data_IF_832210633140
#
_entry.id   IF_832210633140
#
_cell.length_a   1.000
_cell.length_b   1.000
_cell.length_c   1.000
_cell.angle_alpha   90.00
_cell.angle_beta   90.00
_cell.angle_gamma   90.00
#
_symmetry.space_group_name_H-M   'P 1'
#
loop_
_entity.id
_entity.type
_entity.pdbx_description
1 polymer ?
#
# COMPACT_ATOMS: atom_id res chain seq x y z
N UNK A 1 25.64 -3.32 15.33
CA UNK A 1 26.11 -3.03 13.79
C UNK A 1 25.84 -4.09 12.61
N UNK A 2 24.90 -4.05 11.76
CA UNK A 2 23.90 -4.85 10.84
C UNK A 2 25.29 -4.89 9.30
N UNK A 3 26.13 -6.04 9.28
CA UNK A 3 26.85 -5.96 7.92
C UNK A 3 26.49 -5.84 7.00
N UNK A 4 24.56 -6.09 6.94
CA UNK A 4 24.00 -5.78 5.27
C UNK A 4 24.63 -4.45 5.23
N UNK A 5 24.16 -3.50 6.26
CA UNK A 5 24.07 -1.65 5.91
C UNK A 5 25.42 -1.33 5.56
N UNK A 6 26.76 -1.64 6.38
CA UNK A 6 27.81 -1.41 5.64
C UNK A 6 28.42 -2.51 4.24
N UNK A 7 27.71 -3.13 4.16
CA UNK A 7 27.83 -4.00 2.71
C UNK A 7 27.39 -3.10 1.61
N UNK A 8 25.93 -2.16 2.27
CA UNK A 8 25.34 -1.31 0.90
C UNK A 8 26.44 -0.19 1.05
N UNK A 9 26.42 0.50 2.61
CA UNK A 9 27.77 1.27 2.22
C UNK A 9 29.11 1.67 1.13
N UNK A 10 29.28 0.18 1.25
CA UNK A 10 31.00 -0.22 0.59
C UNK A 10 30.78 -0.54 -0.86
N UNK A 11 28.91 -1.13 -0.91
CA UNK A 11 28.70 -1.34 -2.85
C UNK A 11 28.97 0.13 -3.21
N UNK A 12 28.41 0.98 -2.50
CA UNK A 12 28.29 2.41 -3.25
C UNK A 12 30.15 2.94 -3.33
N UNK A 13 30.93 2.69 -2.27
CA UNK A 13 32.20 3.07 -2.80
C UNK A 13 32.77 2.58 -3.50
N UNK A 14 32.64 1.04 -3.77
CA UNK A 14 33.24 0.63 -4.31
C UNK A 14 32.73 0.50 -6.28
N UNK A 15 31.46 0.16 -6.53
CA UNK A 15 30.81 0.93 -7.72
C UNK A 15 29.49 1.71 -7.62
N UNK A 16 29.50 2.87 -7.71
CA UNK A 16 28.28 3.97 -7.91
C UNK A 16 27.27 3.66 -9.01
N UNK A 17 27.27 2.84 -9.36
CA UNK A 17 26.63 2.15 -10.78
C UNK A 17 25.44 1.54 -9.86
N UNK A 18 25.42 1.06 -8.86
CA UNK A 18 24.52 0.12 -8.05
C UNK A 18 23.50 1.33 -7.19
N UNK A 19 23.54 2.54 -7.60
CA UNK A 19 23.25 3.36 -6.30
C UNK A 19 21.56 3.52 -6.65
N UNK A 20 21.45 3.39 -7.96
CA UNK A 20 20.15 3.56 -8.72
C UNK A 20 19.48 2.39 -7.99
N UNK A 21 19.26 0.86 -8.14
CA UNK A 21 18.43 0.24 -7.68
C UNK A 21 19.08 0.28 -6.09
N UNK A 22 19.96 0.46 -5.19
CA UNK A 22 20.07 0.32 -3.82
C UNK A 22 18.97 1.94 -3.24
N UNK A 23 18.89 3.26 -4.09
CA UNK A 23 17.62 3.58 -4.02
C UNK A 23 16.40 3.32 -4.24
N UNK A 24 16.04 2.30 -4.47
CA UNK A 24 14.61 1.86 -4.86
C UNK A 24 14.23 0.73 -3.80
N UNK A 25 15.28 0.36 -2.92
CA UNK A 25 15.15 -0.39 -1.66
C UNK A 25 15.07 -0.22 -0.75
N UNK A 26 16.23 1.17 -0.39
CA UNK A 26 16.31 2.24 0.92
C UNK A 26 16.16 3.16 1.24
N UNK A 27 15.99 3.58 2.18
CA UNK A 27 15.80 5.04 2.26
C UNK A 27 17.19 5.27 3.62
N UNK A 28 17.52 6.80 3.52
CA UNK A 28 18.30 7.12 4.80
C UNK A 28 18.21 6.69 5.88
N UNK A 29 17.00 6.42 6.37
CA UNK A 29 16.20 6.17 8.26
C UNK A 29 16.28 5.01 8.11
N UNK A 30 16.37 4.12 7.19
CA UNK A 30 16.31 2.24 7.06
C UNK A 30 18.29 2.34 7.96
N UNK A 31 19.15 2.70 7.64
CA UNK A 31 20.46 2.62 8.27
C UNK A 31 20.56 3.05 9.69
N UNK A 32 21.20 2.30 10.61
CA UNK A 32 21.47 2.29 12.24
C UNK A 32 22.16 2.96 12.52
N UNK A 33 23.36 3.02 11.19
CA UNK A 33 24.97 3.87 11.42
C UNK A 33 24.69 5.27 11.01
N UNK A 34 25.14 5.91 11.94
CA UNK A 34 24.94 7.64 11.05
C UNK A 34 25.69 7.59 10.01
N UNK A 35 27.46 6.90 10.44
CA UNK A 35 28.13 7.04 9.33
C UNK A 35 27.87 6.10 7.98
N UNK A 36 27.02 5.20 7.55
CA UNK A 36 26.94 4.44 6.69
C UNK A 36 25.22 4.73 6.16
N UNK A 37 24.24 5.78 6.29
CA UNK A 37 23.49 6.69 6.59
C UNK A 37 24.48 7.84 5.44
N UNK A 38 25.31 8.52 6.26
CA UNK A 38 26.16 9.80 5.61
C UNK A 38 26.80 8.99 4.25
N UNK A 39 26.86 8.32 4.38
CA UNK A 39 27.65 8.02 2.79
C UNK A 39 26.87 7.41 1.80
N UNK A 40 25.91 7.17 2.32
CA UNK A 40 24.25 6.88 1.47
C UNK A 40 23.93 8.35 0.56
N UNK A 41 23.44 9.01 2.08
CA UNK A 41 23.13 10.52 1.51
C UNK A 41 23.49 11.30 0.87
N UNK A 42 25.44 11.25 1.04
CA UNK A 42 25.91 11.61 -0.02
C UNK A 42 26.50 11.12 -1.01
N UNK A 43 25.93 9.98 -1.76
CA UNK A 43 25.88 9.84 -3.12
C UNK A 43 24.61 9.85 -3.62
N UNK A 44 23.46 10.08 -2.87
CA UNK A 44 22.38 10.46 -3.32
C UNK A 44 22.22 11.71 -3.76
N UNK A 45 23.04 12.79 -3.04
CA UNK A 45 23.25 14.27 -2.88
C UNK A 45 23.94 14.53 -4.89
N UNK A 46 25.40 13.81 -4.67
CA UNK A 46 26.05 13.86 -5.73
C UNK A 46 25.35 13.78 -7.05
N UNK A 47 24.74 11.95 -6.73
CA UNK A 47 23.83 11.67 -8.26
C UNK A 47 23.01 12.92 -8.30
N UNK A 48 21.98 12.99 -7.74
CA UNK A 48 21.08 14.01 -7.30
C UNK A 48 21.73 15.61 -8.25
N UNK A 49 22.49 15.98 -8.16
CA UNK A 49 23.47 17.13 -8.94
C UNK A 49 24.18 17.08 -10.05
N UNK A 50 24.28 16.08 -10.73
CA UNK A 50 24.95 15.19 -11.48
C UNK A 50 26.30 15.15 -11.77
N UNK A 51 26.86 15.33 -10.37
CA UNK A 51 28.39 15.23 -10.54
C UNK A 51 28.71 13.46 -9.97
N UNK A 52 30.03 13.39 -10.47
CA UNK A 52 30.81 12.47 -10.20
C UNK A 52 31.10 11.80 -8.96
N UNK A 53 30.88 10.16 -8.55
CA UNK A 53 30.63 9.74 -7.73
C UNK A 53 31.52 8.99 -8.03
N UNK A 54 32.47 8.58 -6.59
CA UNK A 54 33.56 7.88 -6.12
C UNK A 54 33.47 7.84 -4.56
N UNK A 55 34.72 7.29 -4.24
CA UNK A 55 35.13 6.82 -2.91
C UNK A 55 35.67 8.37 -2.50
N UNK A 56 36.14 8.98 -2.73
CA UNK A 56 36.65 10.48 -2.58
C UNK A 56 35.83 11.66 -2.71
N UNK A 57 35.03 11.48 -3.78
CA UNK A 57 33.75 12.34 -3.25
C UNK A 57 32.62 12.03 -2.58
N UNK A 58 32.33 10.57 -2.59
CA UNK A 58 31.16 10.58 -1.52
C UNK A 58 31.64 10.89 -0.10
N UNK A 59 33.09 10.69 -0.04
CA UNK A 59 33.70 10.83 1.37
C UNK A 59 33.57 12.29 1.81
N UNK A 60 34.10 13.41 1.03
CA UNK A 60 34.34 14.76 1.51
C UNK A 60 32.88 15.23 0.92
N UNK A 61 32.23 14.69 0.67
CA UNK A 61 30.43 15.24 0.46
C UNK A 61 30.19 14.84 1.88
N UNK A 62 29.93 13.58 2.15
CA UNK A 62 29.37 13.24 3.72
C UNK A 62 30.22 14.19 4.93
N UNK A 63 31.95 14.71 4.44
CA UNK A 63 32.38 15.51 5.63
C UNK A 63 32.06 16.74 5.85
N UNK A 64 31.66 17.00 4.53
CA UNK A 64 30.99 19.06 4.25
C UNK A 64 29.78 19.02 5.01
N UNK A 65 28.77 17.77 4.93
CA UNK A 65 27.78 18.02 5.61
C UNK A 65 27.45 17.38 6.92
N UNK A 66 28.59 17.10 7.54
CA UNK A 66 28.64 17.07 9.19
C UNK A 66 28.98 15.68 9.34
N UNK A 67 29.54 14.81 8.86
CA UNK A 67 29.70 13.31 8.92
C UNK A 67 30.82 13.23 9.60
N UNK A 68 30.97 12.55 10.49
CA UNK A 68 32.45 12.23 10.99
C UNK A 68 32.82 10.69 10.19
N UNK A 69 33.42 10.30 9.02
CA UNK A 69 33.83 9.21 8.32
C UNK A 69 35.40 9.45 8.18
N UNK A 70 36.10 8.33 8.41
CA UNK A 70 37.65 8.24 8.81
C UNK A 70 37.75 7.53 7.26
N UNK A 71 39.08 8.21 7.27
CA UNK A 71 39.43 7.09 5.74
C UNK A 71 39.99 5.81 5.74
N UNK A 72 39.94 5.20 7.14
CA UNK A 72 40.15 4.44 7.77
C UNK A 72 38.84 3.64 7.58
N UNK A 73 37.52 4.31 7.99
CA UNK A 73 36.45 3.54 7.82
C UNK A 73 35.92 2.97 6.61
N UNK A 74 36.05 4.31 5.85
CA UNK A 74 35.52 4.15 4.27
C UNK A 74 36.48 2.49 3.85
N UNK A 75 37.78 2.91 3.86
CA UNK A 75 38.43 1.66 3.72
C UNK A 75 38.18 -0.08 4.40
N UNK A 76 37.96 0.47 5.30
CA UNK A 76 36.94 -1.20 6.25
C UNK A 76 36.30 -1.69 5.94
N UNK A 77 35.09 -0.44 4.88
CA UNK A 77 33.05 -0.96 4.28
C UNK A 77 34.20 -1.96 3.09
N UNK A 78 35.37 -0.74 2.06
CA UNK A 78 35.47 -1.64 0.77
C UNK A 78 35.93 -3.07 1.14
N UNK A 79 36.48 -3.19 2.14
CA UNK A 79 37.02 -4.60 2.46
C UNK A 79 36.15 -5.82 3.21
N UNK A 80 35.12 -5.22 3.75
CA UNK A 80 34.03 -5.90 4.38
C UNK A 80 33.33 -6.29 3.15
N UNK A 81 33.47 -5.87 1.93
CA UNK A 81 32.31 -5.99 1.27
C UNK A 81 32.71 -6.65 -0.49
N UNK A 82 32.28 -7.75 -0.37
CA UNK A 82 32.84 -8.47 -1.30
C UNK A 82 32.85 -8.22 -2.66
N UNK A 83 31.62 -7.66 -3.05
CA UNK A 83 31.15 -7.21 -4.25
C UNK A 83 29.75 -5.86 -4.31
N UNK A 84 30.31 -5.36 -5.02
CA UNK A 84 28.68 -4.36 -5.15
C UNK A 84 27.84 -5.18 -5.94
N UNK A 85 27.96 -6.35 -6.67
CA UNK A 85 26.83 -6.90 -7.76
C UNK A 85 26.01 -7.38 -6.98
N UNK A 86 25.57 -7.39 -5.29
CA UNK A 86 24.70 -8.09 -4.71
C UNK A 86 24.32 -6.66 -3.84
N UNK A 87 24.59 -5.63 -3.88
CA UNK A 87 24.40 -4.35 -3.51
C UNK A 87 22.82 -4.87 -3.01
N UNK A 88 21.86 -4.46 -4.34
CA UNK A 88 20.25 -4.93 -4.31
C UNK A 88 19.74 -5.73 -2.62
N UNK A 89 20.56 -7.25 -2.90
CA UNK A 89 19.93 -7.92 -1.87
C UNK A 89 20.67 -7.32 -0.22
N UNK A 90 21.95 -7.21 -0.58
CA UNK A 90 21.78 -5.95 0.94
C UNK A 90 21.16 -4.99 1.48
N UNK A 91 20.59 -3.93 0.28
CA UNK A 91 19.52 -3.15 0.57
C UNK A 91 18.32 -3.53 0.94
N UNK A 92 17.78 -4.36 0.48
CA UNK A 92 16.47 -5.67 0.70
C UNK A 92 16.66 -5.98 2.51
N UNK A 93 18.16 -6.61 2.48
CA UNK A 93 18.32 -7.07 4.40
C UNK A 93 18.50 -5.78 4.92
N UNK A 94 19.00 -4.28 4.75
CA UNK A 94 18.46 -3.16 5.58
C UNK A 94 17.25 -2.96 5.56
N UNK A 95 16.67 -2.77 4.69
CA UNK A 95 15.23 -2.41 4.70
C UNK A 95 14.47 -3.14 5.76
N UNK A 96 14.58 -4.54 5.55
CA UNK A 96 13.69 -5.72 6.11
C UNK A 96 14.40 -5.44 7.49
N UNK A 97 15.09 -5.08 8.19
CA UNK A 97 15.64 -4.98 9.57
C UNK A 97 15.50 -3.66 9.66
N UNK A 98 15.30 -2.43 9.09
CA UNK A 98 14.55 -0.84 9.48
C UNK A 98 13.02 -1.37 9.45
N UNK A 99 12.55 -2.52 9.13
CA UNK A 99 11.34 -2.26 8.99
C UNK A 99 10.76 -2.99 10.54
N UNK A 100 11.42 -4.12 10.79
CA UNK A 100 11.72 -4.86 11.92
C UNK A 100 12.04 -3.71 13.58
N UNK A 101 12.64 -2.91 12.90
CA UNK A 101 12.79 -2.15 14.50
C UNK A 101 11.52 -0.88 14.41
N UNK A 102 11.11 -0.39 13.37
CA UNK A 102 10.21 0.61 13.03
C UNK A 102 8.92 -0.13 13.96
N UNK A 103 8.82 -1.90 13.69
CA UNK A 103 7.69 -2.26 14.29
C UNK A 103 7.91 -2.74 15.51
N UNK A 104 8.81 -2.78 16.15
CA UNK A 104 9.73 -3.00 17.74
C UNK A 104 8.98 -1.16 18.59
N UNK A 105 9.41 -0.28 17.86
CA UNK A 105 9.34 1.15 18.12
C UNK A 105 7.61 1.28 18.58
N UNK A 106 6.76 0.77 17.09
CA UNK A 106 5.61 0.66 17.43
C UNK A 106 4.81 0.13 18.27
N UNK A 107 5.65 -0.83 18.77
CA UNK A 107 5.34 -1.88 19.81
C UNK A 107 5.33 -1.12 21.47
N UNK A 108 6.15 -0.93 21.50
CA UNK A 108 6.94 -0.10 22.87
C UNK A 108 5.58 1.05 23.15
N UNK A 109 5.51 1.95 21.93
CA UNK A 109 4.65 2.99 21.79
C UNK A 109 3.32 2.59 22.49
N UNK A 110 2.40 1.53 21.39
CA UNK A 110 1.65 1.35 22.20
C UNK A 110 1.41 0.10 23.47
N UNK A 111 2.53 -0.08 23.75
CA UNK A 111 2.69 -0.27 25.19
C UNK A 111 2.15 0.74 26.40
N UNK A 112 3.22 1.41 26.20
CA UNK A 112 3.25 2.98 27.02
C UNK A 112 1.89 3.80 26.81
N UNK A 113 1.14 3.78 25.83
CA UNK A 113 0.23 4.26 25.28
C UNK A 113 -0.92 3.83 25.98
N UNK A 114 -1.19 2.15 26.35
CA UNK A 114 -2.01 1.23 27.09
C UNK A 114 -2.00 1.80 28.51
N UNK A 115 -0.64 1.87 29.23
CA UNK A 115 -0.70 2.43 30.15
C UNK A 115 -0.88 3.49 30.79
N UNK A 116 -1.16 4.63 29.78
CA UNK A 116 -1.80 5.95 29.74
C UNK A 116 -3.58 6.02 30.08
N UNK A 117 -3.39 6.00 31.32
CA UNK A 117 -5.37 6.17 31.27
C UNK A 117 -5.77 7.11 30.48
N UNK A 118 -5.18 8.87 30.24
CA UNK A 118 -5.42 9.71 29.45
C UNK A 118 -5.82 9.07 28.34
N UNK A 119 -5.40 8.24 27.18
CA UNK A 119 -5.94 7.83 26.25
C UNK A 119 -6.87 6.81 26.05
N UNK A 120 -8.05 7.20 25.07
CA UNK A 120 -9.08 6.31 24.86
C UNK A 120 -8.26 5.21 24.23
N UNK A 121 -8.94 4.26 24.27
CA UNK A 121 -8.74 3.38 23.73
C UNK A 121 -9.02 3.12 21.82
N UNK A 122 -10.10 3.75 21.35
CA UNK A 122 -10.34 3.93 19.61
C UNK A 122 -9.15 4.90 19.47
N UNK A 123 -8.19 5.69 20.31
CA UNK A 123 -7.73 7.08 19.78
C UNK A 123 -5.70 5.82 20.15
N UNK A 124 -5.99 4.90 20.94
CA UNK A 124 -4.32 4.17 20.54
C UNK A 124 -5.23 2.99 19.27
N UNK A 125 -5.76 2.47 19.01
CA UNK A 125 -5.96 1.73 17.73
C UNK A 125 -5.80 3.12 16.24
N UNK A 126 -6.39 3.72 16.65
CA UNK A 126 -6.41 4.51 15.50
C UNK A 126 -4.86 5.20 15.27
N UNK A 127 -3.87 5.50 16.35
CA UNK A 127 -2.30 5.71 15.86
C UNK A 127 -1.81 4.20 15.93
N UNK A 128 -1.91 3.79 16.33
CA UNK A 128 -1.38 2.06 16.24
C UNK A 128 -1.62 1.77 14.24
N UNK A 129 -2.48 1.72 13.69
CA UNK A 129 -2.84 1.72 12.52
C UNK A 129 -2.12 2.51 11.80
N UNK A 130 -2.15 3.74 12.06
CA UNK A 130 -1.04 4.92 11.16
C UNK A 130 -0.28 4.59 11.09
N UNK A 131 0.44 4.55 12.53
CA UNK A 131 2.19 3.81 12.55
C UNK A 131 2.45 2.77 11.33
N UNK A 132 1.29 2.24 11.56
CA UNK A 132 1.41 0.41 11.04
C UNK A 132 1.55 0.89 9.52
N UNK A 133 0.45 1.33 8.96
CA UNK A 133 0.59 1.76 7.26
C UNK A 133 2.03 2.59 6.94
N UNK A 134 2.40 3.33 8.11
CA UNK A 134 3.28 4.07 7.85
C UNK A 134 5.18 3.11 7.82
N UNK A 135 4.75 2.04 8.66
CA UNK A 135 6.00 1.57 8.75
C UNK A 135 7.17 0.91 7.63
N UNK A 136 6.19 0.49 6.93
CA UNK A 136 6.82 0.04 5.12
C UNK A 136 6.53 0.77 4.27
N UNK A 137 6.82 1.84 3.92
CA UNK A 137 6.76 2.85 3.19
C UNK A 137 7.97 2.71 1.64
N UNK A 138 8.94 2.35 1.93
CA UNK A 138 9.71 2.45 1.41
C UNK A 138 9.64 2.16 0.02
N UNK A 139 9.12 1.27 -0.21
CA UNK A 139 9.03 0.14 -1.45
C UNK A 139 7.80 0.82 -1.89
N UNK A 140 7.20 1.51 -1.66
CA UNK A 140 5.59 2.28 -2.71
C UNK A 140 6.33 3.29 -3.54
N UNK A 141 7.13 4.19 -3.10
CA UNK A 141 7.55 5.54 -3.75
C UNK A 141 8.43 5.29 -5.06
N UNK A 142 9.11 4.33 -5.71
CA UNK A 142 10.23 3.73 -6.31
C UNK A 142 9.90 3.79 -7.64
N UNK A 143 10.83 5.17 -8.56
CA UNK A 143 10.43 5.45 -9.65
C UNK A 143 10.24 4.09 -10.55
N UNK A 144 9.35 3.37 -11.39
CA UNK A 144 9.40 2.25 -11.89
C UNK A 144 10.27 2.67 -13.29
N UNK A 145 10.78 2.24 -13.49
CA UNK A 145 11.90 2.15 -14.89
C UNK A 145 10.65 1.83 -16.19
N UNK A 146 10.96 1.57 -17.50
CA UNK A 146 10.00 1.26 -18.36
C UNK A 146 9.80 -0.36 -18.51
N UNK A 147 11.45 -1.11 -18.10
CA UNK A 147 11.51 -2.40 -18.03
C UNK A 147 10.50 -3.06 -16.96
N UNK A 148 10.56 -2.37 -15.87
CA UNK A 148 9.91 -2.91 -14.72
C UNK A 148 8.67 -2.61 -14.88
N UNK A 149 7.98 -1.52 -15.50
CA UNK A 149 6.97 -2.11 -15.86
C UNK A 149 6.06 -2.27 -16.78
N UNK A 150 7.32 -3.04 -18.14
CA UNK A 150 6.94 -4.05 -18.86
C UNK A 150 6.67 -4.76 -18.30
N UNK A 151 7.08 -5.11 -17.34
CA UNK A 151 7.51 -6.71 -16.54
C UNK A 151 6.60 -6.92 -15.82
N UNK A 152 5.99 -5.64 -14.57
CA UNK A 152 4.75 -6.22 -14.20
C UNK A 152 3.45 -6.28 -15.42
N UNK A 153 3.52 -5.40 -16.45
CA UNK A 153 2.38 -5.21 -17.37
C UNK A 153 2.17 -7.33 -18.12
N UNK A 154 3.32 -7.57 -18.20
CA UNK A 154 3.67 -9.03 -19.06
C UNK A 154 2.74 -10.04 -17.37
N UNK A 155 3.25 -9.80 -16.15
CA UNK A 155 2.31 -10.33 -15.20
C UNK A 155 1.35 -10.07 -14.84
N UNK A 156 0.47 -9.09 -15.12
CA UNK A 156 -0.87 -8.85 -15.24
C UNK A 156 -1.80 -9.41 -16.19
N UNK A 157 -0.93 -9.68 -17.49
CA UNK A 157 -1.50 -9.86 -18.54
C UNK A 157 -1.76 -11.87 -18.47
N UNK A 158 -0.47 -12.31 -17.77
CA UNK A 158 -0.42 -13.78 -17.43
C UNK A 158 -1.94 -13.92 -16.35
N UNK A 159 -1.61 -13.42 -15.44
CA UNK A 159 -3.19 -13.17 -14.63
C UNK A 159 -4.47 -13.24 -15.22
N UNK A 160 -4.63 -12.26 -15.75
CA UNK A 160 -5.72 -12.17 -16.63
C UNK A 160 -6.00 -13.64 -17.20
N UNK A 161 -5.17 -14.05 -18.33
CA UNK A 161 -5.10 -15.27 -19.17
C UNK A 161 -5.60 -16.38 -18.33
N UNK A 162 -4.85 -16.50 -17.37
CA UNK A 162 -5.32 -17.74 -16.06
C UNK A 162 -6.48 -17.69 -15.64
N UNK A 163 -7.27 -16.61 -15.99
CA UNK A 163 -8.37 -17.00 -15.15
C UNK A 163 -8.60 -16.33 -13.82
N UNK A 164 -7.65 -15.92 -13.16
CA UNK A 164 -7.59 -15.19 -12.28
C UNK A 164 -8.44 -13.95 -11.79
N UNK A 165 -9.40 -13.43 -10.98
CA UNK A 165 -10.12 -12.40 -11.75
C UNK A 165 -9.51 -11.16 -10.77
N UNK A 166 -9.06 -10.17 -12.23
CA UNK A 166 -8.54 -9.04 -12.02
C UNK A 166 -10.26 -8.27 -12.03
N UNK A 167 -10.73 -8.64 -12.67
CA UNK A 167 -12.30 -7.83 -13.03
C UNK A 167 -13.44 -8.43 -11.41
N UNK A 168 -14.12 -7.41 -11.15
CA UNK A 168 -15.57 -7.99 -10.17
C UNK A 168 -16.94 -7.50 -11.27
N UNK A 169 -17.49 -8.75 -11.45
CA UNK A 169 -18.52 -8.70 -12.57
C UNK A 169 -19.34 -7.81 -11.80
N UNK A 170 -20.31 -7.04 -12.50
CA UNK A 170 -21.51 -6.21 -12.22
C UNK A 170 -22.89 -6.79 -12.26
N UNK A 171 -23.10 -8.34 -12.22
CA UNK A 171 -24.43 -9.02 -12.14
C UNK A 171 -25.33 -8.61 -13.92
N UNK A 172 -24.51 -8.23 -14.55
CA UNK A 172 -25.24 -7.67 -15.73
C UNK A 172 -24.47 -7.78 -17.08
N UNK A 173 -24.60 -9.19 -17.83
CA UNK A 173 -23.88 -9.49 -18.83
C UNK A 173 -23.46 -8.31 -20.07
N UNK A 174 -24.23 -7.88 -19.94
CA UNK A 174 -24.46 -6.88 -21.28
C UNK A 174 -22.80 -5.88 -20.73
N UNK A 175 -23.07 -5.41 -19.97
CA UNK A 175 -22.02 -4.04 -19.04
C UNK A 175 -21.02 -4.72 -19.42
N UNK A 176 -20.86 -6.08 -18.31
CA UNK A 176 -19.73 -6.31 -18.26
C UNK A 176 -18.65 -6.88 -19.51
N UNK A 177 -19.50 -7.29 -20.34
CA UNK A 177 -19.13 -6.94 -21.92
C UNK A 177 -18.34 -5.61 -22.10
N UNK A 178 -19.11 -4.66 -22.11
CA UNK A 178 -18.84 -3.46 -22.54
C UNK A 178 -17.82 -2.92 -21.94
N UNK A 179 -17.19 -3.11 -20.34
CA UNK A 179 -17.10 -3.29 -19.71
C UNK A 179 -15.01 -4.21 -20.00
N UNK A 180 -14.88 -5.04 -20.44
CA UNK A 180 -13.73 -5.90 -21.17
C UNK A 180 -13.99 -6.91 -20.57
N UNK A 181 -15.04 -7.57 -19.18
CA UNK A 181 -15.16 -8.35 -18.58
C UNK A 181 -15.48 -8.20 -17.13
N UNK A 182 -16.26 -7.32 -16.83
CA UNK A 182 -16.31 -6.54 -15.74
C UNK A 182 -15.49 -5.07 -15.78
N UNK A 183 -16.09 -4.89 -14.06
CA UNK A 183 -14.98 -3.92 -13.24
C UNK A 183 -13.17 -3.74 -13.04
N UNK A 184 -12.62 -3.51 -13.15
CA UNK A 184 -10.98 -4.01 -13.27
C UNK A 184 -10.69 -3.40 -11.42
N UNK A 185 -10.01 -4.36 -10.91
CA UNK A 185 -9.64 -3.94 -9.55
C UNK A 185 -9.00 -2.73 -9.52
N UNK A 186 -9.17 -2.49 -8.62
CA UNK A 186 -8.29 -0.66 -8.12
C UNK A 186 -9.46 0.34 -9.29
N UNK A 187 -10.16 -0.19 -10.35
CA UNK A 187 -10.93 1.35 -11.00
C UNK A 187 -11.73 2.15 -10.09
N UNK A 188 -11.49 3.24 -10.63
CA UNK A 188 -12.71 4.05 -9.96
C UNK A 188 -13.41 4.46 -10.59
N UNK A 189 -14.66 3.99 -10.44
CA UNK A 189 -16.18 4.06 -11.38
C UNK A 189 -16.85 4.84 -11.12
N UNK A 190 -17.53 6.05 -12.20
CA UNK A 190 -18.68 6.92 -11.68
C UNK A 190 -20.01 6.86 -12.30
N UNK A 191 -20.64 6.16 -11.10
CA UNK A 191 -22.00 6.21 -11.79
C UNK A 191 -23.09 8.08 -11.89
N UNK A 192 -23.20 7.92 -12.92
CA UNK A 192 -24.42 9.33 -13.06
C UNK A 192 -25.68 9.10 -13.84
N UNK A 193 -26.86 9.50 -12.93
CA UNK A 193 -28.18 9.89 -13.45
C UNK A 193 -29.21 10.91 -12.76
N UNK A 194 -29.94 11.39 -13.40
CA UNK A 194 -30.97 12.18 -13.24
C UNK A 194 -31.97 11.33 -11.17
N UNK A 195 -31.82 12.68 -10.76
CA UNK A 195 -32.95 11.95 -9.57
C UNK A 195 -34.05 10.93 -10.27
N UNK A 196 -33.91 9.93 -9.42
CA UNK A 196 -35.46 8.97 -9.76
C UNK A 196 -34.88 7.86 -10.59
N UNK A 197 -33.97 8.20 -11.30
CA UNK A 197 -33.23 7.38 -12.69
C UNK A 197 -33.11 5.74 -11.99
N UNK A 198 -33.54 5.68 -10.60
CA UNK A 198 -32.52 4.09 -10.34
C UNK A 198 -30.63 4.42 -9.75
N UNK A 199 -30.48 5.01 -9.90
CA UNK A 199 -28.89 5.04 -9.66
C UNK A 199 -28.52 4.77 -8.38
N UNK A 200 -29.10 4.77 -7.47
CA UNK A 200 -28.63 3.59 -5.93
C UNK A 200 -29.35 2.38 -6.46
N UNK A 201 -30.09 2.21 -6.77
CA UNK A 201 -30.68 0.88 -6.83
C UNK A 201 -29.76 0.00 -7.94
N UNK A 202 -29.44 0.33 -8.81
CA UNK A 202 -28.16 -0.37 -9.85
C UNK A 202 -27.18 -0.11 -9.04
N UNK A 203 -26.87 0.50 -8.57
CA UNK A 203 -25.26 0.40 -7.32
C UNK A 203 -25.44 -0.69 -6.49
N UNK A 204 -26.44 -0.59 -5.74
CA UNK A 204 -26.78 -2.09 -4.73
C UNK A 204 -26.76 -3.38 -5.63
N UNK A 205 -27.39 -3.13 -6.69
CA UNK A 205 -27.64 -4.42 -7.59
C UNK A 205 -26.06 -4.62 -7.53
N UNK A 206 -25.15 -4.13 -8.43
CA UNK A 206 -23.99 -4.03 -8.57
C UNK A 206 -23.32 -4.71 -6.81
N UNK A 207 -23.22 -4.17 -6.49
CA UNK A 207 -22.71 -4.39 -4.74
C UNK A 207 -23.37 -5.85 -4.02
N UNK A 208 -24.57 -6.02 -4.25
CA UNK A 208 -25.04 -7.34 -4.34
C UNK A 208 -24.36 -8.88 -4.97
N UNK A 209 -24.19 -8.39 -6.32
CA UNK A 209 -23.52 -9.12 -7.11
C UNK A 209 -22.04 -9.77 -6.53
N UNK A 210 -21.29 -8.58 -6.67
CA UNK A 210 -20.01 -8.36 -6.01
C UNK A 210 -19.29 -9.27 -4.76
N UNK A 211 -20.55 -8.94 -3.76
CA UNK A 211 -20.84 -9.36 -2.77
C UNK A 211 -20.81 -10.96 -2.19
N UNK A 212 -21.08 -11.76 -3.41
CA UNK A 212 -21.04 -12.80 -3.62
C UNK A 212 -19.69 -13.67 -3.92
N UNK A 213 -18.85 -13.08 -4.06
CA UNK A 213 -17.45 -13.19 -4.35
C UNK A 213 -16.01 -12.62 -3.52
N UNK A 214 -17.14 -12.07 -2.46
CA UNK A 214 -16.03 -11.00 -0.90
C UNK A 214 -16.95 -10.01 -0.73
N UNK A 215 -16.08 -9.50 0.53
CA UNK A 215 -16.76 -8.22 0.91
C UNK A 215 -16.80 -6.92 -0.18
N UNK A 216 -18.25 -6.54 -0.12
CA UNK A 216 -18.57 -5.92 -0.17
C UNK A 216 -19.00 -4.30 0.86
N UNK A 217 -18.24 -3.29 0.61
CA UNK A 217 -18.43 -2.04 1.55
C UNK A 217 -19.93 -0.91 0.96
N UNK A 218 -20.78 -0.76 1.32
CA UNK A 218 -21.24 0.62 0.78
C UNK A 218 -21.84 1.75 1.81
N UNK A 219 -21.30 2.65 1.26
CA UNK A 219 -21.28 3.72 2.23
C UNK A 219 -22.39 4.97 1.45
N UNK A 220 -23.34 5.45 2.28
CA UNK A 220 -24.50 5.65 1.82
C UNK A 220 -24.56 6.82 2.68
N UNK A 221 -24.68 8.21 1.89
CA UNK A 221 -24.59 9.74 2.41
C UNK A 221 -25.53 10.38 2.47
N UNK A 222 -26.71 9.76 1.67
CA UNK A 222 -27.98 10.20 1.24
C UNK A 222 -29.31 9.43 1.93
N UNK A 223 -29.06 8.28 2.47
CA UNK A 223 -29.96 7.11 2.86
C UNK A 223 -29.87 6.20 4.13
N UNK A 224 -30.35 5.66 5.01
CA UNK A 224 -30.12 5.04 6.17
C UNK A 224 -30.53 3.88 5.94
N UNK A 225 -29.55 3.46 6.57
CA UNK A 225 -29.84 1.05 6.52
C UNK A 225 -31.00 0.89 6.69
N UNK A 226 -31.99 1.33 7.05
CA UNK A 226 -33.16 0.63 7.27
C UNK A 226 -34.05 0.65 5.71
N UNK A 227 -33.82 2.21 5.00
CA UNK A 227 -33.90 2.43 3.82
C UNK A 227 -33.33 1.28 2.57
N UNK A 228 -31.66 1.37 3.00
CA UNK A 228 -31.51 0.73 2.00
C UNK A 228 -31.96 -1.00 2.23
N UNK A 229 -31.79 -1.16 3.32
CA UNK A 229 -32.10 -3.15 3.66
C UNK A 229 -33.85 -2.61 2.96
N UNK A 230 -34.40 -1.81 3.14
CA UNK A 230 -36.03 -2.23 3.02
C UNK A 230 -36.07 -1.88 1.28
N UNK A 231 -34.93 -1.33 0.73
CA UNK A 231 -34.99 -1.81 -0.98
C UNK A 231 -34.58 -2.79 -1.47
N UNK A 232 -33.39 -3.59 -0.69
CA UNK A 232 -33.01 -4.42 -0.88
C UNK A 232 -34.33 -6.11 -0.87
N UNK A 233 -34.60 -5.62 0.26
CA UNK A 233 -35.76 -6.49 0.50
C UNK A 233 -37.13 -6.37 -0.51
N UNK A 234 -37.36 -4.81 -0.86
CA UNK A 234 -38.57 -4.88 -1.68
C UNK A 234 -37.92 -5.53 -3.18
N UNK A 235 -36.33 -5.66 -3.29
CA UNK A 235 -36.23 -6.36 -4.66
C UNK A 235 -36.14 -7.53 -4.90
N UNK A 236 -35.77 -8.25 -3.83
CA UNK A 236 -36.11 -9.70 -3.47
C UNK A 236 -37.60 -10.11 -3.64
N UNK A 237 -38.32 -9.59 -2.71
CA UNK A 237 -39.39 -10.33 -2.34
C UNK A 237 -40.78 -9.98 -3.16
N UNK A 238 -40.64 -8.64 -3.96
CA UNK A 238 -41.76 -7.88 -5.18
C UNK A 238 -42.15 -7.17 -4.35
N UNK A 239 -42.29 -6.73 -2.90
CA UNK A 239 -42.96 -6.03 -1.97
C UNK A 239 -42.85 -4.53 -2.11
N UNK A 240 -43.63 -3.58 -2.01
CA UNK A 240 -43.46 -2.24 -2.19
C UNK A 240 -42.76 -1.55 -1.00
N UNK A 241 -41.62 -0.95 -1.69
CA UNK A 241 -40.93 -0.31 -0.20
C UNK A 241 -41.60 0.38 0.40
N UNK A 242 -43.09 1.28 0.20
CA UNK A 242 -44.07 2.07 1.25
C UNK A 242 -44.53 0.81 2.06
N UNK A 243 -45.01 -0.13 1.89
CA UNK A 243 -45.45 -1.17 2.76
C UNK A 243 -44.19 -1.91 3.75
N UNK A 244 -43.28 -1.41 3.62
CA UNK A 244 -42.15 -2.20 4.45
C UNK A 244 -41.64 -1.12 5.22
N UNK A 245 -41.79 0.32 4.52
CA UNK A 245 -41.29 1.65 6.22
C UNK A 245 -42.59 1.86 6.52
N UNK A 246 -43.87 1.57 6.43
CA UNK A 246 -45.16 2.37 7.02
C UNK A 246 -45.41 0.89 8.00
N UNK A 247 -45.22 1.46 9.38
CA UNK A 247 -45.54 0.43 10.30
C UNK A 247 -47.13 -0.21 10.76
N UNK A 248 -47.43 -0.70 9.68
CA UNK A 248 -48.96 -0.96 9.33
C UNK A 248 -48.27 -2.41 9.07
N UNK A 249 -48.92 -3.50 9.61
CA UNK A 249 -48.65 -5.06 9.87
C UNK A 249 -48.76 -6.08 8.77
N UNK A 250 -47.57 -6.47 8.49
CA UNK A 250 -47.75 -7.17 7.20
C UNK A 250 -48.44 -8.17 7.40
N UNK A 251 -49.01 -8.66 5.46
CA UNK A 251 -49.90 -9.76 5.62
C UNK A 251 -48.86 -10.91 6.14
N UNK A 252 -49.69 -12.10 6.79
CA UNK A 252 -48.64 -13.65 7.27
C UNK A 252 -48.01 -13.84 5.55
N UNK A 253 -48.34 -13.59 4.67
CA UNK A 253 -48.29 -14.11 3.28
C UNK A 253 -47.00 -13.20 2.78
N UNK A 254 -46.62 -12.23 3.35
CA UNK A 254 -45.84 -11.52 3.07
C UNK A 254 -44.70 -11.55 4.23
N UNK A 255 -45.01 -11.98 5.68
CA UNK A 255 -44.03 -12.31 6.43
C UNK A 255 -43.43 -13.44 6.07
N UNK A 256 -43.79 -14.10 5.19
CA UNK A 256 -43.62 -15.68 4.59
C UNK A 256 -42.70 -15.45 3.39
N UNK A 257 -42.46 -13.88 2.99
CA UNK A 257 -41.52 -13.91 1.70
C UNK A 257 -40.53 -13.10 2.43
N UNK A 258 -40.52 -12.74 3.72
CA UNK A 258 -39.27 -12.09 4.39
C UNK A 258 -38.68 -13.06 4.93
N UNK A 259 -39.15 -14.35 5.18
CA UNK A 259 -38.33 -15.10 5.69
C UNK A 259 -37.43 -16.17 5.25
N UNK A 260 -38.02 -16.33 3.57
CA UNK A 260 -37.41 -16.98 3.14
C UNK A 260 -36.21 -16.11 1.98
#
# INVERSE_FOLDING_TARGET
MSLASQSVAGSLLIDAACLLAVRQQVRADDFEVAADRAIFEAACRLADAGQAIDVVTIVQNARKHGADISDEYAATLMKVTPTAANATNYAATVHAEAVRRRLSDIGVRLMDACEDQTNTPAGIITEAMSALETADTASQTGMRTSPDTLSAFLDYRAQLESGRAVTVGTGYPGLDKLLGGGMLAQGLYILAARPGCGKTTLSLKIAEHAAKNGACLFFSLEMSAEQITARRIAAESGLSIGRLMVGRGLLDEEQGKLAN
#
